data_IF_264261793080
#
_entry.id   IF_264261793080
#
_cell.length_a   1.000
_cell.length_b   1.000
_cell.length_c   1.000
_cell.angle_alpha   90.00
_cell.angle_beta   90.00
_cell.angle_gamma   90.00
#
_symmetry.space_group_name_H-M   'P 1'
#
loop_
_entity.id
_entity.type
_entity.pdbx_description
1 polymer ?
#
# COMPACT_ATOMS: atom_id res chain seq x y z
N UNK A 1 -6.18 2.96 15.38
CA UNK A 1 -5.25 2.90 14.97
C UNK A 1 -5.02 4.16 13.96
N UNK A 2 -3.46 4.50 13.85
CA UNK A 2 -3.65 5.98 12.74
C UNK A 2 -3.05 5.64 11.41
N UNK A 3 -2.64 4.06 11.18
CA UNK A 3 -2.50 3.89 9.65
C UNK A 3 -3.24 2.82 9.72
N UNK A 4 -3.63 2.50 8.10
CA UNK A 4 -4.22 1.25 7.87
C UNK A 4 -3.34 0.48 6.56
N UNK A 5 -3.48 -0.82 6.31
CA UNK A 5 -2.62 -1.27 5.52
C UNK A 5 -3.49 -2.46 4.84
N UNK A 6 -3.83 -2.54 3.34
CA UNK A 6 -4.46 -3.21 3.01
C UNK A 6 -3.96 -3.95 1.21
N UNK A 7 -4.42 -5.17 1.19
CA UNK A 7 -4.09 -5.53 0.07
C UNK A 7 -5.29 -5.61 -0.99
N UNK A 8 -4.46 -4.95 -2.44
CA UNK A 8 -6.02 -4.33 -3.37
C UNK A 8 -6.26 -5.34 -4.16
N UNK A 9 -4.81 -5.77 -4.88
CA UNK A 9 -4.93 -6.87 -5.93
C UNK A 9 -3.62 -7.15 -6.39
N UNK A 10 -3.97 -7.99 -7.67
CA UNK A 10 -2.85 -8.10 -8.78
C UNK A 10 -2.72 -7.20 -10.01
N UNK A 11 -1.62 -6.86 -10.26
CA UNK A 11 -1.54 -5.68 -11.45
C UNK A 11 -0.84 -6.21 -12.68
N UNK A 12 -0.53 -6.59 -13.39
CA UNK A 12 0.77 -6.17 -14.57
C UNK A 12 1.92 -4.95 -13.91
N UNK A 13 2.88 -5.52 -13.89
CA UNK A 13 3.94 -4.87 -13.94
C UNK A 13 4.45 -3.22 -13.74
N UNK A 14 3.91 -3.42 -15.81
CA UNK A 14 3.92 -1.60 -16.68
C UNK A 14 2.84 -1.07 -16.33
N UNK A 15 1.80 -1.57 -16.13
CA UNK A 15 0.44 -1.08 -15.03
C UNK A 15 0.61 -0.32 -14.07
N UNK A 16 1.29 -1.03 -13.39
CA UNK A 16 1.42 -0.52 -12.12
C UNK A 16 2.56 0.82 -11.98
N UNK A 17 3.43 0.44 -12.70
CA UNK A 17 4.80 0.97 -12.84
C UNK A 17 4.01 2.64 -13.50
N UNK A 18 3.09 2.66 -14.70
CA UNK A 18 2.31 3.40 -15.27
C UNK A 18 1.51 4.58 -14.41
N UNK A 19 0.85 3.86 -13.38
CA UNK A 19 0.06 4.27 -12.25
C UNK A 19 0.91 5.16 -11.02
N UNK A 20 1.77 4.83 -10.64
CA UNK A 20 2.91 5.21 -10.16
C UNK A 20 3.54 7.12 -10.53
N UNK A 21 3.91 6.81 -11.91
CA UNK A 21 4.81 8.08 -12.67
C UNK A 21 3.14 8.94 -12.63
N UNK A 22 2.04 8.26 -13.05
CA UNK A 22 0.98 9.38 -12.97
C UNK A 22 0.44 9.97 -11.49
N UNK A 23 0.78 9.20 -10.29
CA UNK A 23 0.97 10.13 -9.31
C UNK A 23 1.82 10.61 -8.88
N UNK A 24 2.90 10.45 -8.79
CA UNK A 24 3.81 11.55 -8.55
C UNK A 24 4.30 13.05 -9.24
N UNK A 25 3.79 12.64 -10.86
CA UNK A 25 3.08 13.93 -11.50
C UNK A 25 2.35 15.00 -10.58
N UNK A 26 1.17 14.07 -10.23
CA UNK A 26 -0.02 14.78 -9.67
C UNK A 26 0.31 14.91 -8.11
N UNK A 27 1.07 15.73 -7.45
CA UNK A 27 1.87 16.44 -6.20
C UNK A 27 1.17 15.01 -5.04
N UNK A 28 1.68 14.50 -4.63
CA UNK A 28 1.56 13.06 -4.02
C UNK A 28 -0.09 13.20 -3.45
N UNK A 29 -1.07 12.70 -3.53
CA UNK A 29 -1.89 12.64 -2.46
C UNK A 29 -1.30 12.32 -0.69
N UNK A 30 -1.99 13.35 0.11
CA UNK A 30 -1.46 13.20 1.23
C UNK A 30 -2.13 11.87 2.34
N UNK A 31 -0.83 11.56 2.51
CA UNK A 31 -1.60 10.21 3.38
C UNK A 31 -1.63 9.00 2.76
N UNK A 32 -1.95 8.70 1.70
CA UNK A 32 -1.57 7.41 1.12
C UNK A 32 -0.33 6.93 0.19
N UNK A 33 0.02 5.54 0.39
CA UNK A 33 1.07 5.13 -0.88
C UNK A 33 0.81 3.78 -1.01
N UNK A 34 1.21 3.10 -2.39
CA UNK A 34 0.60 2.53 -3.10
C UNK A 34 2.32 1.35 -3.21
N UNK A 35 1.88 0.31 -2.98
CA UNK A 35 3.19 -0.57 -2.46
C UNK A 35 2.89 -1.45 -3.61
N UNK A 36 4.22 -1.91 -4.69
CA UNK A 36 4.16 -3.33 -5.20
C UNK A 36 5.26 -4.35 -4.76
N UNK A 37 4.65 -5.70 -4.24
CA UNK A 37 6.04 -6.74 -4.23
C UNK A 37 5.48 -7.80 -5.14
N UNK A 38 6.50 -8.36 -5.37
CA UNK A 38 6.64 -9.49 -6.34
C UNK A 38 6.90 -11.02 -5.58
N UNK A 39 6.25 -11.00 -4.46
CA UNK A 39 6.29 -11.62 -3.48
C UNK A 39 5.22 -11.48 -2.38
N UNK A 40 4.09 -12.36 -2.00
CA UNK A 40 3.38 -12.44 -1.28
C UNK A 40 4.04 -13.27 0.29
N UNK A 41 4.86 -12.42 0.89
CA UNK A 41 5.56 -12.57 2.16
C UNK A 41 5.72 -11.27 3.29
N UNK A 42 5.77 -11.94 4.21
CA UNK A 42 5.68 -10.70 5.18
C UNK A 42 7.21 -9.18 4.59
N UNK A 43 8.02 -10.52 4.76
CA UNK A 43 9.43 -9.75 4.40
C UNK A 43 9.27 -8.70 3.11
N UNK A 44 8.59 -9.48 1.97
CA UNK A 44 8.23 -8.46 1.31
C UNK A 44 7.57 -7.31 1.33
N UNK A 45 6.39 -6.90 2.11
CA UNK A 45 5.91 -6.40 2.37
C UNK A 45 6.37 -5.33 3.38
N UNK A 46 7.41 -5.84 4.33
CA UNK A 46 8.15 -4.89 5.28
C UNK A 46 8.95 -3.70 4.58
N UNK A 47 9.60 -5.21 3.76
CA UNK A 47 10.75 -4.13 1.86
C UNK A 47 10.16 -3.17 2.06
N UNK A 48 8.61 -3.69 1.18
CA UNK A 48 8.45 -2.18 0.59
C UNK A 48 7.87 -1.13 1.20
N UNK A 49 7.37 -1.25 2.81
CA UNK A 49 7.09 0.05 3.38
C UNK A 49 8.55 0.53 3.97
N UNK A 50 9.30 -0.26 4.07
CA UNK A 50 10.68 0.38 4.43
C UNK A 50 11.01 1.33 2.97
N UNK A 51 11.18 1.06 2.16
CA UNK A 51 11.18 2.11 0.90
C UNK A 51 10.30 4.08 1.04
N UNK A 52 9.14 3.72 1.20
CA UNK A 52 8.45 4.88 1.47
C UNK A 52 9.01 5.90 2.50
N UNK A 53 9.26 5.83 3.43
CA UNK A 53 10.00 6.77 4.59
C UNK A 53 10.61 7.95 3.83
N UNK A 54 11.09 8.56 3.44
CA UNK A 54 11.90 9.10 3.11
C UNK A 54 11.34 10.37 2.64
N UNK A 55 9.56 10.63 2.52
CA UNK A 55 9.25 11.66 1.98
C UNK A 55 8.19 12.20 2.58
N UNK A 56 7.51 11.71 3.69
CA UNK A 56 5.97 12.60 3.84
C UNK A 56 6.14 12.30 5.54
N UNK A 57 7.50 12.06 6.16
CA UNK A 57 7.27 11.90 8.20
C UNK A 57 6.49 11.31 8.39
N UNK A 58 6.07 10.26 8.20
CA UNK A 58 5.47 8.90 8.71
C UNK A 58 6.29 8.53 9.96
N UNK A 59 5.56 8.36 11.12
CA UNK A 59 6.24 6.99 11.88
C UNK A 59 6.31 5.62 11.42
N UNK A 60 7.29 5.47 10.98
CA UNK A 60 8.09 3.78 10.42
C UNK A 60 7.40 2.84 11.23
N UNK A 61 8.25 2.97 12.61
CA UNK A 61 7.76 1.98 13.80
C UNK A 61 6.12 1.19 13.21
N UNK A 62 5.41 2.36 13.94
CA UNK A 62 3.72 2.43 13.39
C UNK A 62 3.55 1.70 11.87
N UNK A 63 3.62 2.02 11.25
CA UNK A 63 3.25 1.69 9.49
C UNK A 63 3.84 -0.21 9.82
N UNK A 64 4.99 -0.20 10.04
CA UNK A 64 5.40 -1.97 10.34
C UNK A 64 4.46 -2.45 10.94
N UNK A 65 4.58 -2.01 11.95
CA UNK A 65 3.50 -2.76 12.93
C UNK A 65 1.82 -2.87 12.24
N UNK A 66 1.75 -1.93 11.65
CA UNK A 66 0.07 -2.14 11.04
C UNK A 66 0.10 -3.10 10.15
N UNK A 67 1.56 -3.28 9.13
CA UNK A 67 1.15 -4.66 8.31
C UNK A 67 1.41 -5.81 8.94
N UNK A 68 2.56 -5.85 10.02
CA UNK A 68 2.10 -7.11 11.10
C UNK A 68 0.99 -7.63 11.47
N UNK A 69 0.39 -6.78 11.91
CA UNK A 69 -0.99 -6.51 12.54
C UNK A 69 -2.12 -7.20 11.60
N UNK A 70 -1.68 -6.41 10.29
CA UNK A 70 -2.69 -6.81 9.17
C UNK A 70 -2.66 -8.52 8.91
N UNK A 71 -1.16 -8.79 8.55
CA UNK A 71 -1.13 -10.07 8.38
C UNK A 71 -0.79 -11.00 9.56
N UNK A 72 -1.10 -11.10 10.50
CA UNK A 72 -0.95 -12.07 11.48
C UNK A 72 -3.04 -12.01 11.64
N UNK A 73 -3.75 -10.97 11.18
CA UNK A 73 -5.22 -11.27 11.64
C UNK A 73 -5.66 -11.64 10.47
N UNK A 74 -5.13 -11.66 9.08
CA UNK A 74 -5.79 -12.11 8.09
C UNK A 74 -5.04 -13.12 7.10
N UNK A 75 -4.74 -14.29 7.16
CA UNK A 75 -4.01 -15.42 6.99
C UNK A 75 -5.19 -16.01 5.86
N UNK A 76 -6.45 -16.09 6.07
CA UNK A 76 -7.42 -16.01 4.64
C UNK A 76 -6.67 -15.30 3.23
N UNK A 77 -6.70 -14.08 3.56
CA UNK A 77 -6.60 -13.06 2.99
C UNK A 77 -5.19 -13.22 1.97
N UNK A 78 -4.28 -13.11 3.08
CA UNK A 78 -2.93 -13.47 2.05
C UNK A 78 -2.58 -14.71 1.46
N UNK A 79 -3.57 -16.14 1.45
CA UNK A 79 -3.21 -16.98 1.23
C UNK A 79 -4.23 -16.99 -0.21
N UNK A 80 -5.38 -16.21 0.00
CA UNK A 80 -6.04 -15.92 -1.35
C UNK A 80 -5.21 -15.24 -1.87
N UNK A 81 -4.37 -14.09 -2.16
CA UNK A 81 -3.93 -13.31 -2.89
C UNK A 81 -2.55 -13.97 -3.31
N UNK A 82 -2.21 -14.63 -2.58
CA UNK A 82 -0.98 -15.62 -2.61
C UNK A 82 -1.59 -16.15 -3.93
N UNK A 83 -2.35 -17.29 -3.92
CA UNK A 83 -2.68 -18.05 -5.33
C UNK A 83 -2.99 -16.99 -6.08
N UNK A 84 -3.65 -15.91 -6.29
CA UNK A 84 -3.86 -14.77 -7.31
C UNK A 84 -2.03 -14.70 -8.00
N UNK A 85 -1.59 -14.27 -6.95
CA UNK A 85 -0.37 -13.42 -7.62
C UNK A 85 0.66 -14.56 -8.66
N UNK A 86 0.06 -16.40 -7.85
CA UNK A 86 1.15 -17.64 -8.41
C UNK A 86 0.23 -17.36 -10.04
N UNK A 87 -0.83 -17.48 -9.87
CA UNK A 87 -1.84 -17.45 -11.21
C UNK A 87 -1.75 -16.12 -12.52
N UNK A 88 -1.29 -15.50 -11.44
CA UNK A 88 -1.06 -14.14 -12.43
C UNK A 88 0.43 -14.25 -13.48
N UNK A 89 1.51 -15.14 -13.14
CA UNK A 89 2.57 -15.57 -13.06
C UNK A 89 3.97 -13.75 -12.72
N UNK A 90 4.67 -14.38 -13.74
CA UNK A 90 5.73 -13.81 -13.41
C UNK A 90 6.02 -12.01 -13.94
N UNK A 91 5.56 -11.64 -14.80
CA UNK A 91 5.04 -10.57 -14.78
C UNK A 91 4.13 -9.44 -14.28
N UNK A 92 3.94 -9.74 -13.21
CA UNK A 92 2.60 -9.18 -12.17
C UNK A 92 3.23 -9.08 -10.73
N UNK A 93 2.69 -7.64 -10.48
CA UNK A 93 2.71 -7.13 -8.69
C UNK A 93 1.39 -7.79 -7.91
N UNK A 94 1.67 -7.62 -6.88
CA UNK A 94 0.46 -7.95 -6.07
C UNK A 94 0.93 -6.13 -5.37
N UNK A 95 -0.19 -5.65 -5.26
CA UNK A 95 -0.47 -4.35 -4.92
C UNK A 95 -0.83 -4.02 -3.96
N UNK A 96 -0.31 -3.90 -3.12
CA UNK A 96 -0.78 -3.12 -1.67
C UNK A 96 -1.42 -1.43 -1.37
N UNK A 97 -1.69 -0.89 -0.48
CA UNK A 97 -1.76 0.11 0.06
C UNK A 97 -1.43 0.44 1.74
N UNK A 98 -0.85 1.50 1.87
CA UNK A 98 -0.71 2.12 3.32
C UNK A 98 -0.79 3.49 3.24
N UNK A 99 -1.91 3.76 4.28
CA UNK A 99 -2.57 5.25 4.35
C UNK A 99 -2.53 5.75 5.82
N UNK A 100 -2.07 7.02 5.82
CA UNK A 100 -2.17 7.54 7.20
C UNK A 100 -3.84 7.89 7.20
N UNK A 101 -4.56 7.19 8.33
CA UNK A 101 -6.05 7.69 8.47
C UNK A 101 -6.00 9.19 9.15
N UNK A 102 -5.28 9.64 9.94
CA UNK A 102 -5.28 11.55 9.95
C UNK A 102 -5.41 12.06 8.82
N UNK A 103 -4.65 11.86 7.63
CA UNK A 103 -4.00 12.69 6.78
C UNK A 103 -5.35 12.35 5.24
N UNK A 104 -5.86 11.29 5.48
CA UNK A 104 -6.90 10.90 4.69
C UNK A 104 -8.22 11.36 5.17
N UNK A 105 -8.56 11.29 6.51
CA UNK A 105 -9.57 12.25 7.02
C UNK A 105 -9.56 13.44 7.08
N UNK A 106 -7.79 14.15 6.64
CA UNK A 106 -8.38 15.49 6.54
C UNK A 106 -8.35 16.11 4.78
N UNK A 107 -7.89 15.36 4.22
CA UNK A 107 -8.15 15.59 2.44
C UNK A 107 -9.92 14.94 2.33
N UNK A 108 -10.16 14.07 3.13
CA UNK A 108 -11.69 13.66 2.65
C UNK A 108 -12.80 14.88 3.18
N UNK A 109 -12.15 15.74 4.78
CA UNK A 109 -13.23 16.74 4.92
C UNK A 109 -12.58 18.10 4.23
N UNK A 110 -11.47 17.99 3.52
CA UNK A 110 -11.63 19.33 2.47
C UNK A 110 -11.76 19.36 1.58
N UNK A 111 -12.68 17.92 0.85
CA UNK A 111 -13.80 18.18 -0.27
C UNK A 111 -14.80 18.64 0.30
N UNK A 112 -15.33 18.74 1.26
CA UNK A 112 -16.44 19.04 1.79
C UNK A 112 -16.51 20.76 2.49
N UNK A 113 -15.63 21.29 2.28
CA UNK A 113 -14.93 22.48 2.43
C UNK A 113 -14.70 23.34 1.21
N UNK A 114 -15.42 22.45 -0.04
CA UNK A 114 -15.45 23.49 -1.23
C UNK A 114 -16.36 23.65 -1.48
N UNK A 115 -17.70 24.19 -0.62
CA UNK A 115 -19.08 24.44 -0.79
C UNK A 115 -19.16 26.16 -0.49
#
# INVERSE_FOLDING_TARGET
MNYTFDILGVSPILDFFNHQQRIGEKANPPGVEYLGTYQCTLDAFLESVETVPTQKGWNMDRAVDTVIQFWMNHPDRIRYWKNRLEDAGNASVLVSRIADMPSLKAQFNSLFKEK
#
